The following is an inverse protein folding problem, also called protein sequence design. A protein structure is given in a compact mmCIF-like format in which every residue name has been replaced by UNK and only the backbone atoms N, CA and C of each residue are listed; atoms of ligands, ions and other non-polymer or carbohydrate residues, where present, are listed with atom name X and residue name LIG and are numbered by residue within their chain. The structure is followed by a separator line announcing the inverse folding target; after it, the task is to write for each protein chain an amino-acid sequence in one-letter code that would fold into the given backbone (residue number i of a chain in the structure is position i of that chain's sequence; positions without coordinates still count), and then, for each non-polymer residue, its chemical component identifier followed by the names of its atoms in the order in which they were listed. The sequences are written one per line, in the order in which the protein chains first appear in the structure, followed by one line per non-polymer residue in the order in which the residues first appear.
data_IF_402350330564
#
_entry.id   IF_402350330564
#
_cell.length_a   1.000
_cell.length_b   1.000
_cell.length_c   1.000
_cell.angle_alpha   90.00
_cell.angle_beta   90.00
_cell.angle_gamma   90.00
#
_symmetry.space_group_name_H-M   'P 1'
#
loop_
_entity.id
_entity.type
_entity.pdbx_description
1 polymer ?
#
# COMPACT_ATOMS: atom_id res chain seq x y z
N UNK A 1 -6.81 15.14 23.05
CA UNK A 1 -7.16 16.59 23.70
C UNK A 1 -7.35 17.99 21.84
N UNK A 2 -9.12 18.34 22.46
CA UNK A 2 -9.05 19.12 21.19
C UNK A 2 -8.78 20.53 21.61
N UNK A 3 -7.47 21.14 21.38
CA UNK A 3 -7.48 22.51 21.43
C UNK A 3 -7.93 23.59 20.83
N UNK A 4 -8.58 24.34 21.14
CA UNK A 4 -9.19 25.41 20.76
C UNK A 4 -8.49 26.65 19.89
N UNK A 5 -7.84 26.26 19.44
CA UNK A 5 -6.54 26.87 19.03
C UNK A 5 -6.84 28.49 18.19
N UNK A 6 -8.12 29.20 18.60
CA UNK A 6 -8.82 30.69 18.21
C UNK A 6 -8.41 31.67 19.87
N UNK A 7 -8.63 30.33 20.98
CA UNK A 7 -7.75 30.96 22.40
C UNK A 7 -6.68 30.50 22.71
N UNK A 8 -6.09 29.74 21.74
CA UNK A 8 -4.52 29.40 22.40
C UNK A 8 -3.97 30.22 22.19
N UNK A 9 -2.83 31.18 23.59
CA UNK A 9 -2.23 32.18 22.87
C UNK A 9 -0.57 31.82 23.40
N UNK A 10 -0.27 30.74 22.89
CA UNK A 10 0.56 29.92 22.59
C UNK A 10 1.72 30.68 23.95
N UNK A 11 1.14 30.38 24.83
CA UNK A 11 2.49 30.62 26.33
C UNK A 11 2.64 29.52 26.65
N UNK A 12 3.08 27.75 25.96
CA UNK A 12 3.63 27.37 26.39
C UNK A 12 3.76 26.20 27.62
N UNK A 13 2.72 26.93 28.33
CA UNK A 13 2.63 26.18 30.04
C UNK A 13 2.12 24.73 30.01
N UNK A 14 0.48 24.36 28.78
CA UNK A 14 0.37 23.24 28.99
C UNK A 14 1.54 22.21 28.53
N UNK A 15 3.02 22.28 28.16
CA UNK A 15 3.66 22.24 27.61
C UNK A 15 4.44 21.52 28.96
N UNK A 16 4.65 22.48 29.65
CA UNK A 16 5.59 22.35 30.75
C UNK A 16 5.20 21.93 31.91
N UNK A 17 3.87 21.75 32.00
CA UNK A 17 3.23 20.98 33.45
C UNK A 17 3.03 19.60 32.21
N UNK A 18 2.71 19.33 31.76
CA UNK A 18 2.71 17.60 31.21
C UNK A 18 4.44 16.97 31.65
N UNK A 19 3.82 16.25 32.45
CA UNK A 19 5.42 15.57 33.58
C UNK A 19 5.83 14.46 32.09
N UNK A 20 4.74 14.12 31.51
CA UNK A 20 5.34 12.90 30.30
C UNK A 20 5.25 13.67 28.89
N UNK A 21 5.81 14.74 29.05
CA UNK A 21 5.99 15.69 27.43
C UNK A 21 4.87 14.88 26.52
N UNK A 22 3.50 14.86 26.73
CA UNK A 22 2.88 14.20 25.96
C UNK A 22 1.85 15.28 24.78
N UNK A 23 2.60 16.67 25.45
CA UNK A 23 1.53 17.61 24.51
C UNK A 23 3.10 18.54 24.05
N UNK A 24 2.78 18.36 22.99
CA UNK A 24 3.83 19.58 21.63
C UNK A 24 3.49 20.34 21.13
N UNK A 25 3.34 21.89 22.00
CA UNK A 25 2.18 22.57 21.02
C UNK A 25 2.77 23.01 19.24
N UNK A 26 4.43 22.35 19.33
CA UNK A 26 5.20 22.88 18.41
C UNK A 26 5.25 21.76 17.32
N UNK A 27 4.50 21.16 16.78
CA UNK A 27 4.64 20.09 15.76
C UNK A 27 4.34 20.56 14.07
N UNK A 28 5.26 21.63 14.24
CA UNK A 28 5.15 22.39 13.06
C UNK A 28 6.71 22.23 12.53
N UNK A 29 7.21 21.61 11.46
CA UNK A 29 8.56 21.82 11.44
C UNK A 29 8.83 23.32 10.44
N UNK A 30 9.43 24.39 10.84
CA UNK A 30 9.55 25.60 10.16
C UNK A 30 10.53 25.17 9.19
N UNK A 31 10.25 25.27 8.06
CA UNK A 31 11.18 25.26 7.38
C UNK A 31 11.09 26.49 6.54
N UNK A 32 12.70 27.37 6.59
CA UNK A 32 13.12 28.78 6.51
C UNK A 32 13.05 28.45 5.02
N UNK A 33 12.91 28.86 3.65
CA UNK A 33 13.39 28.90 2.43
C UNK A 33 14.03 30.19 2.05
N UNK A 34 15.19 30.60 1.44
CA UNK A 34 15.71 31.53 1.09
C UNK A 34 15.30 31.70 -0.76
N UNK A 35 14.31 32.21 -0.67
CA UNK A 35 14.33 31.99 -2.19
C UNK A 35 14.69 33.28 -2.76
N UNK A 36 15.46 33.60 -3.89
CA UNK A 36 15.76 34.67 -4.58
C UNK A 36 14.54 35.35 -5.17
N UNK A 37 13.67 36.75 -4.85
CA UNK A 37 12.44 37.05 -5.46
C UNK A 37 13.41 38.59 -6.12
N UNK A 38 13.53 38.57 -7.41
CA UNK A 38 13.71 39.74 -7.97
C UNK A 38 12.29 40.43 -8.53
N UNK A 39 12.36 41.96 -7.94
CA UNK A 39 11.45 42.96 -9.00
C UNK A 39 12.25 44.06 -9.65
N UNK A 40 12.01 43.55 -10.72
CA UNK A 40 12.39 44.77 -12.30
C UNK A 40 11.68 45.59 -11.76
N UNK A 41 12.22 47.20 -11.88
CA UNK A 41 10.95 48.16 -11.48
C UNK A 41 11.03 49.02 -13.31
N UNK A 42 11.94 48.39 -14.10
CA UNK A 42 11.86 48.76 -15.84
C UNK A 42 11.03 48.06 -16.52
N UNK A 43 9.52 49.02 -16.40
CA UNK A 43 8.36 48.33 -17.21
C UNK A 43 8.81 48.90 -19.04
N UNK A 44 9.48 49.11 -19.50
CA UNK A 44 9.89 49.16 -20.58
C UNK A 44 10.69 47.78 -21.46
N UNK A 45 11.10 46.99 -20.62
CA UNK A 45 12.05 46.02 -20.17
C UNK A 45 10.88 44.62 -20.04
N UNK A 46 9.79 44.36 -20.24
CA UNK A 46 9.09 43.38 -19.42
C UNK A 46 9.36 42.20 -20.14
N UNK A 47 9.48 41.91 -21.32
CA UNK A 47 10.32 40.96 -22.03
C UNK A 47 11.49 41.03 -22.37
N UNK A 48 12.29 40.36 -21.55
CA UNK A 48 13.79 39.91 -21.62
C UNK A 48 14.39 38.74 -21.62
N UNK A 49 15.70 37.89 -21.47
CA UNK A 49 16.11 36.77 -21.39
C UNK A 49 16.02 36.39 -20.33
N UNK A 50 15.27 37.12 -18.81
CA UNK A 50 15.09 37.00 -17.44
C UNK A 50 13.27 36.68 -17.24
N UNK A 51 12.30 36.78 -18.17
CA UNK A 51 11.42 37.11 -17.88
C UNK A 51 10.54 36.11 -17.47
N UNK A 52 10.79 34.95 -18.08
CA UNK A 52 10.88 33.23 -18.13
C UNK A 52 11.38 32.54 -16.51
N UNK A 53 11.80 33.52 -15.75
CA UNK A 53 13.05 32.82 -14.63
C UNK A 53 11.57 32.77 -13.62
N UNK A 54 11.35 31.95 -12.62
CA UNK A 54 11.14 31.80 -11.76
C UNK A 54 11.30 32.52 -10.60
N UNK A 55 10.40 33.56 -10.19
CA UNK A 55 11.50 34.55 -8.98
C UNK A 55 11.73 35.89 -9.11
N UNK A 56 11.22 35.84 -10.28
CA UNK A 56 10.99 37.62 -10.98
C UNK A 56 10.15 37.96 -11.60
N UNK A 57 9.54 39.02 -10.62
CA UNK A 57 8.51 39.71 -11.03
C UNK A 57 8.81 41.41 -11.79
N UNK A 58 7.86 42.01 -12.56
CA UNK A 58 8.04 43.19 -13.18
C UNK A 58 6.95 44.34 -12.29
N UNK A 59 6.89 45.41 -12.42
CA UNK A 59 6.24 46.06 -11.79
C UNK A 59 4.75 46.09 -11.39
N UNK A 60 3.86 45.50 -12.51
CA UNK A 60 3.05 44.96 -12.36
C UNK A 60 2.13 43.64 -11.51
N UNK A 61 3.27 43.00 -11.59
CA UNK A 61 3.12 41.52 -10.77
C UNK A 61 3.38 41.47 -9.46
N UNK A 62 3.78 42.84 -8.67
CA UNK A 62 4.31 43.05 -7.40
C UNK A 62 3.70 42.30 -6.36
N UNK A 63 1.65 41.83 -7.02
CA UNK A 63 0.77 41.50 -5.97
C UNK A 63 1.51 39.98 -5.78
N UNK A 64 2.23 39.77 -6.75
CA UNK A 64 2.24 37.86 -6.98
C UNK A 64 3.89 37.91 -5.94
N UNK A 65 4.83 38.75 -6.31
CA UNK A 65 5.69 38.38 -5.50
C UNK A 65 5.41 39.16 -4.01
N UNK A 66 4.31 39.78 -3.40
CA UNK A 66 4.06 39.88 -2.34
C UNK A 66 3.09 38.43 -1.29
N UNK A 67 2.41 37.87 -2.94
CA UNK A 67 2.09 36.75 -2.44
C UNK A 67 2.87 35.35 -2.04
N UNK A 68 4.34 36.42 -2.57
CA UNK A 68 4.94 34.96 -2.28
C UNK A 68 6.21 35.46 -1.17
N UNK A 69 6.08 36.48 -0.46
CA UNK A 69 6.57 36.60 1.22
C UNK A 69 5.54 36.59 2.04
N UNK A 70 6.23 35.27 3.23
CA UNK A 70 5.56 35.46 4.43
C UNK A 70 5.83 33.76 5.15
N UNK A 71 5.33 33.46 6.09
CA UNK A 71 4.97 32.13 6.60
C UNK A 71 3.96 31.45 5.93
N UNK A 72 3.53 30.53 5.46
CA UNK A 72 3.03 29.74 4.70
C UNK A 72 2.84 28.28 5.86
N UNK A 73 1.31 28.03 6.02
CA UNK A 73 1.27 26.41 6.65
C UNK A 73 1.04 25.62 5.23
N UNK A 74 1.68 24.92 5.25
CA UNK A 74 1.51 23.45 4.39
C UNK A 74 0.99 22.16 5.14
N UNK A 75 -0.22 21.68 4.65
CA UNK A 75 -0.87 20.44 5.28
C UNK A 75 -0.30 18.97 5.01
N UNK A 76 -0.18 18.23 6.12
CA UNK A 76 0.51 16.99 5.48
C UNK A 76 -1.28 16.11 5.24
N UNK A 77 -1.11 15.87 3.99
CA UNK A 77 -2.44 15.12 3.78
C UNK A 77 -2.68 13.97 3.75
N UNK A 78 -1.23 13.37 3.00
CA UNK A 78 -0.74 11.71 2.98
C UNK A 78 0.26 11.68 3.99
N UNK A 79 0.05 10.46 5.00
CA UNK A 79 0.86 9.94 5.71
C UNK A 79 1.76 8.21 4.91
N UNK A 80 2.78 8.42 5.44
CA UNK A 80 3.75 7.22 4.98
C UNK A 80 4.29 6.11 5.84
N UNK A 81 3.78 5.08 6.31
CA UNK A 81 4.08 3.56 7.27
C UNK A 81 5.41 3.27 6.44
N UNK A 82 6.32 3.50 6.99
CA UNK A 82 7.76 2.53 6.77
C UNK A 82 7.62 1.29 7.47
N UNK A 83 6.84 0.24 8.43
CA UNK A 83 6.86 -0.90 8.56
C UNK A 83 5.62 -1.39 8.13
N UNK A 84 4.49 -1.28 7.44
CA UNK A 84 4.25 -1.71 5.86
C UNK A 84 4.53 -1.58 4.59
N UNK A 85 5.37 -0.87 4.64
CA UNK A 85 5.68 -0.34 2.91
C UNK A 85 7.18 -1.27 3.12
N UNK A 86 6.72 -2.07 1.69
CA UNK A 86 7.44 -3.19 0.83
C UNK A 86 8.53 -2.58 0.39
N UNK A 87 8.94 -1.87 -0.01
CA UNK A 87 9.96 -0.73 -0.23
C UNK A 87 11.18 -1.02 0.69
N UNK A 88 12.15 -0.86 0.08
CA UNK A 88 13.69 -1.19 1.26
C UNK A 88 14.51 -0.17 0.37
N UNK A 89 14.97 0.98 1.22
CA UNK A 89 15.64 1.83 1.19
C UNK A 89 17.10 1.25 0.98
N UNK A 90 17.34 0.78 1.90
CA UNK A 90 18.84 0.07 1.76
C UNK A 90 19.62 -0.26 0.81
N UNK A 91 18.53 -1.67 -0.17
CA UNK A 91 18.60 -2.43 -0.69
C UNK A 91 18.30 -1.92 -2.32
N UNK A 92 17.36 -0.30 -2.56
CA UNK A 92 17.07 0.17 -3.73
C UNK A 92 16.05 -0.55 -4.24
N UNK A 93 15.42 -1.92 -3.39
CA UNK A 93 14.71 -2.60 -4.06
C UNK A 93 13.00 -2.53 -3.61
N UNK A 94 11.92 -3.13 -4.44
CA UNK A 94 10.62 -3.34 -3.80
C UNK A 94 9.72 -2.39 -4.70
N UNK A 95 8.30 -2.65 -3.95
CA UNK A 95 7.56 -1.79 -4.28
C UNK A 95 7.87 -0.47 -4.60
N UNK A 96 7.22 0.85 -5.62
CA UNK A 96 7.49 1.98 -6.15
C UNK A 96 6.55 2.76 -6.67
N UNK A 97 4.83 2.02 -6.62
CA UNK A 97 3.92 2.32 -7.13
C UNK A 97 3.07 3.75 -6.79
N UNK A 98 3.38 4.10 -5.63
CA UNK A 98 3.55 5.54 -4.82
C UNK A 98 4.18 6.24 -5.76
N UNK A 99 5.46 6.26 -5.91
CA UNK A 99 6.38 7.41 -6.53
C UNK A 99 5.94 7.05 -8.21
N UNK A 100 5.61 5.60 -8.74
CA UNK A 100 4.97 5.84 -10.05
C UNK A 100 3.86 6.43 -10.41
N UNK A 101 2.83 6.39 -9.41
CA UNK A 101 1.53 7.48 -9.31
C UNK A 101 1.69 8.64 -9.08
N UNK A 102 2.67 9.12 -8.52
CA UNK A 102 3.01 11.04 -8.16
C UNK A 102 3.96 11.68 -9.31
N UNK A 103 2.48 12.21 -10.07
CA UNK A 103 2.91 13.51 -11.40
C UNK A 103 3.62 13.98 -10.89
N UNK A 104 3.31 14.59 -9.52
CA UNK A 104 3.84 16.33 -9.15
C UNK A 104 5.94 16.24 -8.11
N UNK A 105 5.84 14.71 -8.50
CA UNK A 105 7.27 14.58 -8.01
C UNK A 105 7.35 14.33 -6.34
N UNK A 106 6.06 14.29 -5.90
CA UNK A 106 6.05 14.54 -4.41
C UNK A 106 6.75 13.34 -3.15
N UNK A 107 6.94 12.47 -4.07
CA UNK A 107 6.45 11.09 -3.35
C UNK A 107 8.53 10.73 -4.01
N UNK A 108 9.20 10.51 -2.96
CA UNK A 108 10.43 10.19 -3.62
C UNK A 108 11.34 8.71 -2.43
N UNK A 109 12.42 8.01 -2.89
CA UNK A 109 13.14 7.00 -2.36
C UNK A 109 14.49 8.09 -1.72
N UNK A 110 14.85 7.35 -0.54
CA UNK A 110 15.94 7.71 0.33
C UNK A 110 16.59 6.53 0.75
N UNK A 111 17.28 6.69 1.54
CA UNK A 111 18.11 5.14 1.81
C UNK A 111 17.45 4.85 3.30
N UNK A 112 16.59 5.83 3.85
CA UNK A 112 15.45 5.29 4.86
C UNK A 112 14.26 5.00 4.21
N UNK A 113 13.61 4.82 2.95
CA UNK A 113 12.46 4.35 2.67
C UNK A 113 11.59 5.35 1.31
N UNK A 114 10.61 5.10 1.32
CA UNK A 114 9.91 6.41 0.76
C UNK A 114 9.49 7.65 1.49
N UNK A 115 9.70 8.44 1.29
CA UNK A 115 9.40 10.50 2.12
C UNK A 115 8.41 10.25 0.91
N UNK A 116 7.90 11.68 1.50
CA UNK A 116 6.52 12.38 0.94
C UNK A 116 7.25 13.90 1.21
N UNK A 117 7.46 14.62 0.45
CA UNK A 117 7.95 16.40 0.13
C UNK A 117 6.07 16.44 0.46
N UNK A 118 6.01 17.07 1.28
CA UNK A 118 4.83 17.78 1.73
C UNK A 118 4.30 19.22 0.90
N UNK A 119 5.41 19.70 0.78
CA UNK A 119 5.46 20.97 0.03
C UNK A 119 5.25 21.59 -1.66
N UNK A 120 5.96 19.79 -2.18
CA UNK A 120 5.50 19.27 -3.73
C UNK A 120 3.85 18.67 -3.49
N UNK A 121 3.24 18.29 -2.73
CA UNK A 121 2.02 17.86 -2.71
C UNK A 121 0.94 18.28 -2.65
N UNK A 122 0.13 17.78 -4.14
CA UNK A 122 -1.40 18.67 -4.31
C UNK A 122 -2.41 17.71 -3.90
N UNK A 123 -2.04 16.73 -3.19
CA UNK A 123 -3.33 16.31 -2.06
C UNK A 123 -3.84 15.58 -3.33
N UNK A 124 -3.42 14.74 -4.06
CA UNK A 124 -4.42 14.08 -5.32
C UNK A 124 -4.76 12.87 -5.20
N UNK A 125 -4.11 12.23 -4.08
CA UNK A 125 -4.67 11.12 -3.70
C UNK A 125 -4.40 9.85 -4.28
N UNK A 126 -3.88 9.94 -5.71
CA UNK A 126 -3.15 8.87 -6.46
C UNK A 126 -2.28 8.22 -5.61
N UNK A 127 -1.36 8.34 -4.98
CA UNK A 127 -0.59 7.61 -4.11
C UNK A 127 -0.91 6.53 -3.05
N UNK A 128 -2.22 6.96 -2.25
CA UNK A 128 -2.66 6.45 -1.34
C UNK A 128 -3.70 5.19 -1.73
N UNK A 129 -4.24 5.75 -2.81
CA UNK A 129 -4.70 4.34 -4.11
C UNK A 129 -4.04 3.16 -4.37
N UNK A 130 -2.76 3.70 -5.24
CA UNK A 130 -2.20 2.53 -5.38
C UNK A 130 -1.08 1.93 -4.52
N UNK A 131 -1.18 2.51 -3.42
CA UNK A 131 -0.33 1.61 -2.14
C UNK A 131 -1.44 0.14 -1.89
N UNK A 132 -0.66 -1.25 -2.19
CA UNK A 132 -1.25 -2.25 -1.91
C UNK A 132 -1.84 -2.77 -0.37
N UNK A 133 -0.57 -2.27 0.35
CA UNK A 133 -0.31 -2.39 1.57
C UNK A 133 -1.20 -1.55 2.67
N UNK A 134 -1.22 -0.37 1.78
CA UNK A 134 -2.01 0.28 2.79
C UNK A 134 -0.99 1.50 3.81
N UNK A 135 0.53 1.14 2.95
CA UNK A 135 1.80 2.13 4.00
C UNK A 135 1.63 3.57 3.87
N UNK A 136 0.68 4.16 2.16
CA UNK A 136 0.18 5.33 1.93
C UNK A 136 -1.75 5.82 2.32
N UNK A 137 -1.61 6.66 3.21
CA UNK A 137 -2.58 6.40 3.65
C UNK A 137 -3.55 8.39 3.40
N UNK A 138 -4.64 8.78 3.62
CA UNK A 138 -4.89 9.98 3.41
C UNK A 138 -4.35 9.98 5.19
N UNK A 139 -4.38 11.41 5.41
CA UNK A 139 -4.25 12.01 6.33
C UNK A 139 -5.46 12.07 7.46
N UNK A 140 -6.87 12.87 6.65
CA UNK A 140 -8.14 12.62 7.24
C UNK A 140 -8.97 11.24 7.05
N UNK A 141 -8.68 10.44 6.19
CA UNK A 141 -9.50 9.14 5.79
C UNK A 141 -8.35 8.33 5.62
N UNK A 142 -8.26 7.02 6.77
CA UNK A 142 -7.42 6.46 6.58
C UNK A 142 -8.25 4.86 6.49
N UNK A 143 -7.73 3.99 5.50
CA UNK A 143 -8.41 3.12 5.71
C UNK A 143 -8.90 2.43 7.00
N UNK A 144 -8.18 2.46 8.13
CA UNK A 144 -8.53 2.30 9.73
C UNK A 144 -10.28 2.31 9.62
N UNK A 145 -9.59 4.48 9.89
CA UNK A 145 -10.99 5.08 10.49
C UNK A 145 -12.67 4.77 9.41
N UNK A 146 -12.08 5.24 7.93
CA UNK A 146 -13.49 5.05 7.09
C UNK A 146 -13.90 3.69 7.47
N UNK A 147 -13.32 2.38 7.92
CA UNK A 147 -14.10 0.96 7.95
C UNK A 147 -14.68 0.94 9.14
N UNK A 148 -13.83 1.77 10.74
CA UNK A 148 -15.01 1.93 11.93
C UNK A 148 -15.63 2.90 11.65
N UNK A 149 -15.75 3.72 11.21
CA UNK A 149 -17.29 4.91 10.44
C UNK A 149 -18.00 4.22 10.31
N UNK A 150 -17.97 3.73 8.62
CA UNK A 150 -18.65 2.75 7.90
C UNK A 150 -19.13 1.66 9.04
N UNK A 151 -18.39 1.00 9.00
CA UNK A 151 -19.10 -0.42 10.14
C UNK A 151 -19.73 0.12 10.85
N UNK A 152 -19.55 0.83 11.99
CA UNK A 152 -20.07 1.43 13.17
C UNK A 152 -21.72 2.30 12.48
N UNK A 153 -21.80 3.26 11.30
CA UNK A 153 -22.90 3.55 10.84
C UNK A 153 -24.04 2.85 10.54
N UNK A 154 -22.85 1.46 9.52
CA UNK A 154 -24.32 0.71 9.29
C UNK A 154 -24.77 -0.18 10.31
N UNK A 155 -24.40 -0.49 11.38
CA UNK A 155 -24.78 -1.65 12.25
C UNK A 155 -25.82 -0.75 13.20
N UNK A 156 -25.73 0.09 13.33
CA UNK A 156 -26.56 0.91 14.66
C UNK A 156 -27.47 1.61 13.89
N UNK A 157 -28.12 1.64 12.94
CA UNK A 157 -29.35 2.39 12.17
C UNK A 157 -30.22 1.36 11.71
N UNK A 158 -31.85 2.03 11.76
CA UNK A 158 -32.96 1.79 11.91
C UNK A 158 -33.43 1.91 9.76
N UNK A 159 -32.37 2.51 9.83
CA UNK A 159 -32.31 3.01 7.97
C UNK A 159 -31.03 1.71 7.29
N UNK A 160 -32.35 0.90 6.92
CA UNK A 160 -31.20 -0.16 5.68
C UNK A 160 -30.59 0.59 4.90
N UNK A 161 -29.21 0.93 4.86
CA UNK A 161 -28.50 1.62 3.50
C UNK A 161 -28.26 0.75 2.53
N UNK A 162 -28.69 0.25 1.21
CA UNK A 162 -28.35 -0.37 0.12
C UNK A 162 -27.28 0.64 -0.79
N UNK A 163 -27.83 1.84 -1.17
CA UNK A 163 -26.70 2.22 -2.11
C UNK A 163 -25.64 3.59 -1.31
N UNK A 164 -24.59 4.04 -1.80
CA UNK A 164 -23.62 4.62 -1.62
C UNK A 164 -23.15 5.61 -2.24
N UNK A 165 -23.60 7.20 -2.22
CA UNK A 165 -22.60 8.09 -3.08
C UNK A 165 -21.80 8.96 -2.40
N UNK A 166 -20.15 8.60 -3.10
CA UNK A 166 -18.77 9.50 -2.95
C UNK A 166 -19.09 10.53 -3.48
N UNK A 167 -18.78 11.77 -2.49
CA UNK A 167 -18.54 13.05 -3.42
C UNK A 167 -17.17 13.88 -2.58
N UNK A 168 -16.69 14.36 -3.75
CA UNK A 168 -15.68 14.95 -3.10
C UNK A 168 -16.25 16.42 -2.34
N UNK A 169 -15.35 16.88 -1.37
CA UNK A 169 -15.89 18.00 -0.08
C UNK A 169 -16.03 19.38 -1.62
N UNK A 170 -15.07 19.84 -2.16
CA UNK A 170 -15.50 20.64 -2.87
C UNK A 170 -16.49 20.72 -4.01
N UNK A 171 -17.04 19.71 -4.36
CA UNK A 171 -18.37 19.19 -5.09
C UNK A 171 -19.64 19.17 -4.23
N UNK A 172 -19.18 19.48 -3.47
CA UNK A 172 -20.51 19.03 -2.17
C UNK A 172 -21.56 19.81 -2.21
N UNK A 173 -21.33 20.77 -2.52
CA UNK A 173 -22.12 22.09 -2.97
C UNK A 173 -22.99 22.29 -3.75
N UNK A 174 -22.06 21.63 -4.73
CA UNK A 174 -22.97 21.38 -6.19
C UNK A 174 -24.24 20.12 -5.97
N UNK A 175 -23.15 19.31 -5.92
CA UNK A 175 -24.11 18.12 -5.22
C UNK A 175 -25.11 18.28 -4.97
N UNK A 176 -25.24 18.86 -3.89
CA UNK A 176 -26.42 19.24 -2.59
C UNK A 176 -27.75 20.13 -3.47
N UNK A 177 -26.93 21.63 -4.15
CA UNK A 177 -27.87 22.23 -4.94
C UNK A 177 -29.04 21.26 -5.83
N UNK A 178 -28.22 20.59 -6.98
CA UNK A 178 -28.78 19.71 -8.47
C UNK A 178 -29.30 18.69 -7.84
N UNK A 179 -29.04 18.23 -7.06
CA UNK A 179 -29.58 16.29 -7.55
C UNK A 179 -30.03 16.10 -5.48
N UNK A 180 -29.90 17.04 -4.53
CA UNK A 180 -30.20 16.24 -3.31
C UNK A 180 -31.63 16.00 -2.96
N UNK A 181 -32.90 16.75 -3.62
CA UNK A 181 -34.05 16.49 -4.18
C UNK A 181 -34.58 15.06 -4.55
N UNK A 182 -33.48 14.15 -5.39
CA UNK A 182 -33.91 13.04 -6.01
C UNK A 182 -33.09 11.96 -5.15
N UNK A 183 -32.44 12.40 -3.93
CA UNK A 183 -31.76 11.23 -3.33
C UNK A 183 -32.82 10.02 -2.01
N UNK A 184 -33.06 9.30 -2.37
CA UNK A 184 -33.71 8.58 -1.26
C UNK A 184 -33.16 8.74 -0.03
N UNK A 185 -33.43 8.62 1.18
CA UNK A 185 -33.17 8.05 2.67
C UNK A 185 -32.20 7.07 3.04
N UNK A 186 -32.50 6.29 2.40
CA UNK A 186 -31.84 4.94 2.36
C UNK A 186 -30.34 5.04 1.62
N UNK A 187 -30.34 5.95 0.95
CA UNK A 187 -28.80 6.38 0.44
C UNK A 187 -28.26 6.73 1.65
N UNK A 188 -26.17 6.53 1.24
CA UNK A 188 -25.48 7.14 2.36
C UNK A 188 -24.52 7.64 1.47
N UNK A 189 -24.73 9.03 2.15
CA UNK A 189 -23.85 10.03 1.34
C UNK A 189 -22.24 10.20 2.19
N UNK A 190 -21.42 9.82 1.37
CA UNK A 190 -19.92 10.00 1.94
C UNK A 190 -19.29 10.39 1.44
N UNK A 191 -18.90 12.25 2.25
CA UNK A 191 -18.11 13.32 1.65
C UNK A 191 -16.23 12.90 2.09
N UNK A 192 -15.97 13.17 1.04
CA UNK A 192 -13.86 12.83 1.51
C UNK A 192 -13.57 14.15 0.65
N UNK A 193 -12.12 14.37 0.92
CA UNK A 193 -11.49 15.61 0.84
C UNK A 193 -11.36 15.64 -0.73
N UNK A 194 -10.86 14.06 -1.00
CA UNK A 194 -10.18 13.72 -2.80
C UNK A 194 -10.89 12.33 -2.71
N UNK A 195 -11.71 12.24 -3.89
CA UNK A 195 -12.21 10.58 -4.26
C UNK A 195 -11.18 9.38 -4.79
N UNK A 196 -9.68 10.11 -4.96
CA UNK A 196 -8.69 9.54 -6.20
C UNK A 196 -8.13 9.01 -4.67
N UNK A 197 -8.38 8.99 -3.39
CA UNK A 197 -8.08 8.08 -2.52
C UNK A 197 -8.76 6.89 -2.30
N UNK A 198 -9.69 6.70 -2.94
CA UNK A 198 -10.28 5.31 -3.08
C UNK A 198 -9.53 4.28 -3.82
N UNK A 199 -10.05 3.33 -3.30
CA UNK A 199 -9.64 1.92 -4.06
C UNK A 199 -10.23 0.63 -3.57
N UNK A 200 -10.22 -0.30 -4.32
CA UNK A 200 -10.91 -1.91 -3.77
C UNK A 200 -10.83 -2.38 -2.61
N UNK A 201 -10.42 -1.36 -1.88
CA UNK A 201 -10.75 -2.21 -0.24
C UNK A 201 -12.00 -1.31 0.02
N UNK A 202 -12.26 0.32 -0.37
CA UNK A 202 -13.12 0.32 -0.13
C UNK A 202 -14.71 0.12 -0.52
N UNK A 203 -14.76 -0.29 -1.65
CA UNK A 203 -15.31 -0.78 -2.36
C UNK A 203 -15.68 -2.30 -2.07
N UNK A 204 -15.19 -2.92 -1.72
CA UNK A 204 -15.26 -4.35 -1.44
C UNK A 204 -15.78 -4.70 -0.16
N UNK A 205 -15.16 -3.59 1.23
CA UNK A 205 -15.61 -3.44 2.01
C UNK A 205 -17.25 -3.25 2.40
N UNK A 206 -17.74 -2.24 1.60
CA UNK A 206 -18.86 -1.97 1.70
C UNK A 206 -20.00 -3.21 0.60
N UNK A 207 -19.46 -3.68 -0.44
CA UNK A 207 -20.11 -4.86 -0.71
C UNK A 207 -20.39 -6.16 0.25
N UNK A 208 -19.50 -6.20 1.05
CA UNK A 208 -19.02 -6.54 2.33
C UNK A 208 -20.03 -6.56 3.26
N UNK A 209 -20.34 -5.38 3.23
CA UNK A 209 -21.60 -4.48 4.48
C UNK A 209 -22.92 -4.44 3.91
N UNK A 210 -23.15 -5.54 2.75
CA UNK A 210 -24.16 -5.54 1.85
C UNK A 210 -24.78 -4.11 1.12
N UNK A 211 -24.12 -3.72 1.03
CA UNK A 211 -24.24 -2.30 0.03
C UNK A 211 -24.17 -2.65 -1.29
N UNK A 212 -25.01 -2.63 -2.35
CA UNK A 212 -25.28 -3.18 -3.35
C UNK A 212 -25.04 -2.28 -4.90
N UNK A 213 -24.79 -1.07 -4.56
CA UNK A 213 -24.68 0.01 -5.25
C UNK A 213 -23.42 0.83 -5.03
N UNK A 214 -22.63 1.40 -5.14
CA UNK A 214 -21.61 2.80 -4.92
C UNK A 214 -21.37 3.24 -6.56
N UNK A 215 -21.51 4.60 -5.83
CA UNK A 215 -21.41 6.14 -6.97
C UNK A 215 -20.46 6.65 -6.58
N UNK A 216 -19.43 6.64 -7.72
CA UNK A 216 -18.66 7.87 -7.76
C UNK A 216 -19.18 9.18 -7.99
N UNK A 217 -19.71 10.55 -7.78
CA UNK A 217 -20.17 11.58 -8.27
C UNK A 217 -19.12 12.20 -8.32
N UNK A 218 -18.29 11.73 -9.68
CA UNK A 218 -17.14 12.37 -10.59
C UNK A 218 -16.78 11.62 -11.97
N UNK A 219 -16.42 12.38 -13.23
CA UNK A 219 -16.16 12.12 -14.09
C UNK A 219 -14.46 11.26 -13.68
N UNK A 220 -13.93 10.26 -14.04
CA UNK A 220 -12.69 9.52 -13.54
C UNK A 220 -12.09 9.33 -14.63
N UNK A 221 -10.47 9.65 -14.51
CA UNK A 221 -9.64 9.90 -15.23
C UNK A 221 -9.66 8.52 -15.62
N UNK A 222 -8.96 8.17 -17.14
CA UNK A 222 -8.96 6.39 -17.16
C UNK A 222 -7.62 5.85 -16.91
N UNK A 223 -6.79 7.04 -16.71
CA UNK A 223 -5.29 6.47 -16.42
C UNK A 223 -4.97 6.41 -15.05
N UNK A 224 -6.13 7.38 -14.06
CA UNK A 224 -6.06 7.17 -12.92
C UNK A 224 -5.70 5.97 -12.00
N UNK A 225 -5.58 5.97 -10.73
CA UNK A 225 -5.13 4.36 -10.50
C UNK A 225 -7.00 4.09 -9.57
N UNK A 226 -7.68 4.76 -9.41
CA UNK A 226 -9.40 5.10 -9.01
C UNK A 226 -10.14 4.25 -10.23
N UNK A 227 -9.68 4.36 -11.50
CA UNK A 227 -10.41 3.52 -12.42
C UNK A 227 -9.86 2.47 -12.64
N UNK A 228 -8.89 2.02 -12.12
CA UNK A 228 -8.20 0.70 -12.54
C UNK A 228 -9.01 -0.21 -11.17
N UNK A 229 -9.03 0.54 -9.71
CA UNK A 229 -9.54 -0.13 -9.12
C UNK A 229 -11.35 -0.28 -9.17
N UNK A 230 -12.08 0.41 -10.13
CA UNK A 230 -13.50 0.73 -10.25
C UNK A 230 -13.83 -0.51 -11.29
N UNK A 231 -12.69 -0.73 -12.41
CA UNK A 231 -12.73 -2.17 -13.58
C UNK A 231 -12.45 -2.75 -12.65
N UNK A 232 -11.47 -3.07 -11.70
CA UNK A 232 -11.42 -4.31 -10.92
C UNK A 232 -12.57 -4.56 -10.19
N UNK A 233 -12.49 -3.66 -8.80
CA UNK A 233 -14.03 -4.06 -8.34
C UNK A 233 -15.23 -4.73 -9.29
N UNK A 234 -15.59 -4.19 -10.08
CA UNK A 234 -16.62 -4.85 -11.10
C UNK A 234 -16.35 -5.37 -11.88
N UNK A 235 -14.75 -5.94 -12.11
CA UNK A 235 -14.75 -7.24 -12.95
C UNK A 235 -14.18 -8.86 -12.03
N UNK A 236 -14.32 -8.30 -10.54
CA UNK A 236 -14.53 -9.30 -9.46
C UNK A 236 -15.90 -9.77 -9.23
N UNK A 237 -16.69 -8.52 -9.18
CA UNK A 237 -17.97 -8.65 -9.14
C UNK A 237 -18.89 -9.31 -9.72
N UNK A 238 -18.17 -9.08 -10.81
CA UNK A 238 -19.38 -9.89 -11.93
C UNK A 238 -18.65 -11.11 -12.31
N UNK A 239 -17.98 -11.71 -12.33
CA UNK A 239 -17.44 -12.90 -12.02
C UNK A 239 -18.26 -13.49 -11.02
N UNK A 240 -18.07 -12.96 -10.13
CA UNK A 240 -18.53 -13.60 -8.74
C UNK A 240 -20.33 -13.71 -8.63
N UNK A 241 -20.89 -12.92 -9.28
CA UNK A 241 -22.15 -12.93 -8.57
C UNK A 241 -23.01 -12.55 -9.81
N UNK A 242 -22.94 -13.16 -11.14
CA UNK A 242 -23.53 -13.48 -12.46
C UNK A 242 -23.97 -12.04 -12.83
N UNK A 243 -22.87 -11.28 -13.27
CA UNK A 243 -22.40 -9.75 -13.84
C UNK A 243 -22.86 -8.97 -13.64
N UNK A 244 -22.97 -8.89 -12.04
CA UNK A 244 -23.20 -7.66 -11.10
C UNK A 244 -22.65 -6.77 -11.35
N UNK A 245 -22.53 -5.72 -11.72
CA UNK A 245 -21.61 -4.19 -11.17
C UNK A 245 -21.89 -3.94 -9.95
N UNK A 246 -20.60 -3.72 -9.26
CA UNK A 246 -20.93 -2.82 -8.17
C UNK A 246 -20.97 -1.10 -7.68
N UNK A 247 -19.81 -0.94 -8.80
CA UNK A 247 -19.13 0.51 -8.74
C UNK A 247 -19.69 1.58 -9.79
N UNK A 248 -20.17 2.83 -9.75
CA UNK A 248 -20.40 3.36 -11.16
C UNK A 248 -19.89 5.00 -10.72
N UNK A 249 -19.59 5.72 -11.95
CA UNK A 249 -19.41 6.53 -11.86
C UNK A 249 -19.80 7.86 -12.62
N UNK A 250 -19.70 9.83 -12.69
CA UNK A 250 -20.02 10.63 -13.31
C UNK A 250 -21.02 11.58 -12.56
N UNK A 251 -21.76 11.90 -13.35
CA UNK A 251 -22.73 13.21 -12.53
C UNK A 251 -24.32 12.94 -12.10
N UNK A 252 -24.42 11.68 -12.70
CA UNK A 252 -25.77 11.23 -12.69
C UNK A 252 -25.25 9.91 -12.08
N UNK A 253 -26.29 9.67 -10.86
CA UNK A 253 -26.35 8.37 -10.16
C UNK A 253 -27.66 8.22 -10.12
N UNK A 254 -27.76 6.68 -10.74
CA UNK A 254 -28.69 5.91 -11.09
C UNK A 254 -28.50 4.52 -10.06
N UNK A 255 -29.37 4.24 -9.25
CA UNK A 255 -29.28 3.20 -8.08
C UNK A 255 -30.59 2.37 -9.05
N UNK A 256 -30.10 0.78 -9.33
CA UNK A 256 -31.44 -0.37 -9.23
C UNK A 256 -31.65 -0.29 -7.69
N UNK A 257 -33.45 -0.49 -7.65
CA UNK A 257 -34.25 -0.66 -6.39
C UNK A 257 -34.09 -2.24 -6.07
N UNK A 258 -33.94 -3.11 -7.32
CA UNK A 258 -34.28 -4.19 -7.36
C UNK A 258 -33.40 -5.58 -6.66
N UNK A 259 -32.14 -4.78 -7.04
CA UNK A 259 -30.96 -5.42 -6.35
C UNK A 259 -30.58 -6.33 -4.93
N UNK A 260 -30.60 -7.34 -4.96
CA UNK A 260 -30.87 -7.73 -3.38
C UNK A 260 -29.04 -8.07 -2.99
N UNK A 261 -28.99 -7.68 -1.50
CA UNK A 261 -27.99 -7.51 -0.71
C UNK A 261 -27.05 -8.91 -0.89
N UNK A 262 -25.75 -9.16 -1.62
CA UNK A 262 -24.90 -10.64 -1.40
C UNK A 262 -24.57 -10.67 -0.07
N UNK A 263 -24.35 -9.98 0.86
CA UNK A 263 -23.99 -10.49 2.13
C UNK A 263 -25.04 -9.65 2.99
N UNK A 264 -25.59 -10.87 3.43
CA UNK A 264 -26.48 -10.21 5.17
C UNK A 264 -26.12 -10.85 6.22
N UNK A 265 -25.25 -11.57 6.50
CA UNK A 265 -24.61 -12.09 7.27
C UNK A 265 -24.12 -11.28 8.21
N UNK A 266 -24.03 -10.89 9.57
CA UNK A 266 -22.68 -10.50 10.33
C UNK A 266 -20.93 -10.72 10.20
N UNK A 267 -20.40 -9.38 10.23
CA UNK A 267 -19.15 -9.77 9.75
C UNK A 267 -18.00 -9.43 10.88
N UNK A 268 -17.56 -10.07 11.68
CA UNK A 268 -16.25 -9.47 12.52
C UNK A 268 -15.13 -9.02 11.62
N UNK A 269 -15.06 -7.88 12.20
CA UNK A 269 -14.03 -7.00 11.34
C UNK A 269 -12.52 -7.49 12.18
N UNK A 270 -11.26 -7.69 11.20
CA UNK A 270 -10.42 -8.52 11.87
C UNK A 270 -9.32 -6.79 12.37
N UNK A 271 -8.31 -7.18 13.53
CA UNK A 271 -7.35 -5.63 13.42
C UNK A 271 -6.85 -5.52 12.28
N UNK A 272 -7.11 -3.83 12.16
CA UNK A 272 -5.80 -3.52 10.40
C UNK A 272 -4.41 -4.21 10.96
N UNK A 273 -4.14 -4.58 10.19
CA UNK A 273 -2.94 -4.72 10.55
C UNK A 273 -1.69 -4.19 9.08
N UNK A 274 -2.87 -4.36 7.60
CA UNK A 274 -2.03 -3.64 6.57
C UNK A 274 -3.31 -3.87 5.82
N UNK A 275 -3.81 -3.15 4.75
CA UNK A 275 -4.47 -3.03 3.54
C UNK A 275 -4.69 -4.69 3.01
N UNK A 276 -3.36 -5.08 2.84
CA UNK A 276 -3.87 -6.78 2.11
C UNK A 276 -4.29 -7.97 2.99
N UNK A 277 -3.99 -8.08 4.34
CA UNK A 277 -4.36 -8.74 5.40
C UNK A 277 -5.70 -8.22 5.66
N UNK A 278 -5.72 -7.02 5.55
CA UNK A 278 -7.36 -6.41 5.81
C UNK A 278 -9.00 -6.79 4.78
N UNK A 279 -8.26 -7.07 3.96
CA UNK A 279 -8.64 -7.24 2.16
C UNK A 279 -9.30 -8.64 2.41
N UNK A 280 -8.34 -9.71 2.82
CA UNK A 280 -8.28 -11.02 2.50
C UNK A 280 -9.60 -12.21 3.27
N UNK A 281 -9.86 -11.85 4.55
CA UNK A 281 -11.36 -12.06 5.13
C UNK A 281 -12.47 -11.52 3.75
N UNK A 282 -12.21 -10.38 3.64
CA UNK A 282 -13.38 -10.00 2.37
C UNK A 282 -13.53 -10.55 1.12
N UNK A 283 -12.11 -11.22 0.79
CA UNK A 283 -11.95 -11.96 -0.67
C UNK A 283 -12.46 -13.49 -0.56
N UNK A 284 -12.21 -13.92 0.72
CA UNK A 284 -12.46 -15.51 1.40
C UNK A 284 -14.26 -15.46 1.47
N UNK A 285 -14.86 -14.35 1.89
CA UNK A 285 -16.51 -14.05 1.93
C UNK A 285 -17.30 -14.00 0.59
N UNK A 286 -16.55 -13.63 -0.21
CA UNK A 286 -16.33 -13.70 -1.83
C UNK A 286 -16.46 -14.67 -2.76
N UNK A 287 -14.72 -15.60 -2.80
CA UNK A 287 -14.73 -16.89 -2.76
C UNK A 287 -16.16 -17.77 -2.54
N UNK A 288 -16.44 -17.84 -1.01
CA UNK A 288 -17.70 -18.71 -0.66
C UNK A 288 -18.84 -18.85 -1.09
N UNK A 289 -18.97 -17.25 -1.38
CA UNK A 289 -20.82 -16.64 -2.12
C UNK A 289 -20.50 -16.86 -3.34
N UNK A 290 -19.25 -16.70 -4.23
CA UNK A 290 -19.60 -17.24 -5.61
C UNK A 290 -19.61 -18.03 -6.21
N UNK A 291 -20.55 -18.26 -7.50
CA UNK A 291 -21.35 -19.09 -8.07
C UNK A 291 -21.01 -20.37 -7.76
N UNK A 292 -19.21 -20.61 -8.33
CA UNK A 292 -18.45 -21.77 -8.98
C UNK A 292 -17.12 -21.76 -7.42
N UNK A 293 -17.33 -21.33 -6.77
CA UNK A 293 -16.27 -21.22 -5.71
C UNK A 293 -15.04 -21.10 -6.54
N UNK A 294 -14.86 -20.15 -7.20
CA UNK A 294 -13.66 -20.06 -8.27
C UNK A 294 -13.70 -18.46 -9.32
N UNK A 295 -12.56 -17.57 -8.78
CA UNK A 295 -12.85 -16.42 -9.43
C UNK A 295 -11.44 -16.10 -10.35
N UNK A 296 -11.67 -16.51 -11.47
CA UNK A 296 -10.14 -16.11 -12.30
C UNK A 296 -10.49 -14.88 -13.14
N UNK A 297 -9.82 -13.65 -12.87
CA UNK A 297 -9.54 -12.36 -13.83
C UNK A 297 -8.11 -12.52 -14.53
N UNK A 298 -8.15 -12.77 -15.80
CA UNK A 298 -7.01 -12.89 -16.50
C UNK A 298 -6.15 -11.81 -17.35
N UNK A 299 -7.44 -10.74 -17.02
CA UNK A 299 -6.94 -9.05 -17.16
C UNK A 299 -5.83 -8.69 -16.10
N UNK A 300 -4.69 -8.38 -16.49
CA UNK A 300 -4.32 -7.65 -15.13
C UNK A 300 -4.49 -6.26 -14.95
N UNK A 301 -5.80 -5.92 -15.04
CA UNK A 301 -5.73 -4.88 -14.12
C UNK A 301 -5.59 -4.26 -13.08
N UNK A 302 -4.90 -4.92 -11.77
CA UNK A 302 -4.17 -4.66 -10.58
C UNK A 302 -3.06 -5.38 -11.18
N UNK A 303 -2.21 -5.06 -11.33
CA UNK A 303 -0.84 -5.31 -10.64
C UNK A 303 -0.11 -5.46 -9.50
N UNK A 304 -1.27 -5.87 -8.82
CA UNK A 304 -0.97 -5.74 -7.41
C UNK A 304 -1.56 -7.13 -6.64
N UNK A 305 -1.70 -8.40 -7.82
CA UNK A 305 -2.99 -9.59 -7.70
C UNK A 305 -1.79 -10.66 -8.82
N UNK A 306 -1.00 -11.74 -8.09
CA UNK A 306 -0.74 -12.49 -8.40
C UNK A 306 0.07 -13.83 -7.84
N UNK A 307 0.60 -14.49 -7.68
CA UNK A 307 1.31 -15.65 -7.25
C UNK A 307 3.15 -15.69 -7.59
N UNK A 308 3.86 -16.32 -6.46
CA UNK A 308 5.86 -16.19 -6.88
C UNK A 308 5.43 -18.00 -7.22
N UNK A 309 5.96 -18.21 -7.86
CA UNK A 309 6.64 -19.29 -8.57
C UNK A 309 7.73 -19.68 -8.44
N UNK A 310 8.39 -21.01 -8.00
CA UNK A 310 9.47 -21.29 -7.41
C UNK A 310 10.54 -22.53 -8.88
N UNK A 311 11.09 -22.35 -9.33
CA UNK A 311 11.96 -23.18 -9.75
C UNK A 311 13.03 -24.45 -8.82
N UNK A 312 12.91 -25.21 -8.31
CA UNK A 312 12.85 -26.10 -6.98
C UNK A 312 14.32 -26.04 -7.65
N UNK A 313 14.65 -26.20 -8.13
CA UNK A 313 16.13 -27.32 -8.63
C UNK A 313 17.47 -26.25 -8.86
N UNK A 314 16.67 -25.19 -8.88
CA UNK A 314 17.74 -23.91 -8.80
C UNK A 314 17.65 -23.24 -7.37
N UNK A 315 16.14 -23.40 -6.37
CA UNK A 315 16.29 -23.23 -5.41
C UNK A 315 17.41 -23.30 -4.08
N UNK A 316 18.01 -22.68 -3.51
CA UNK A 316 19.33 -22.89 -2.39
C UNK A 316 18.28 -23.41 -1.19
N UNK A 317 17.26 -22.58 -0.91
CA UNK A 317 16.19 -22.31 0.42
C UNK A 317 17.50 -21.23 1.57
N UNK A 318 18.21 -20.62 0.94
CA UNK A 318 18.84 -19.60 1.44
C UNK A 318 17.39 -18.60 2.00
N UNK A 319 16.70 -18.34 1.87
CA UNK A 319 15.49 -18.10 2.88
C UNK A 319 15.87 -16.32 2.25
N UNK A 320 16.55 -16.03 1.62
CA UNK A 320 16.50 -14.82 1.15
C UNK A 320 15.30 -13.96 0.65
N UNK A 321 14.61 -14.37 -0.08
CA UNK A 321 13.22 -13.71 -0.65
C UNK A 321 12.62 -13.53 0.89
N UNK A 322 12.30 -14.99 1.61
CA UNK A 322 11.20 -14.60 2.90
C UNK A 322 11.97 -13.75 3.53
N UNK A 323 12.95 -13.38 4.38
CA UNK A 323 13.70 -12.39 4.74
C UNK A 323 13.50 -10.96 4.21
N UNK A 324 13.15 -10.60 2.97
CA UNK A 324 12.92 -9.19 2.20
C UNK A 324 11.59 -9.68 2.23
N UNK A 325 10.40 -10.32 2.26
CA UNK A 325 9.17 -10.46 2.83
C UNK A 325 8.25 -9.90 3.45
N UNK A 326 8.06 -8.15 3.50
CA UNK A 326 7.42 -7.55 4.87
C UNK A 326 6.31 -8.00 4.97
N UNK A 327 5.46 -7.97 3.79
CA UNK A 327 3.87 -8.65 3.71
C UNK A 327 3.47 -9.72 4.11
N UNK A 328 4.65 -10.57 4.40
CA UNK A 328 4.30 -11.92 4.58
C UNK A 328 3.75 -12.73 4.08
N UNK A 329 4.17 -13.07 2.89
CA UNK A 329 3.43 -13.77 1.64
C UNK A 329 4.36 -14.91 1.40
N UNK A 330 5.65 -15.00 1.98
CA UNK A 330 6.30 -16.30 1.79
C UNK A 330 6.47 -16.13 3.29
N UNK A 331 6.81 -17.44 3.65
CA UNK A 331 6.99 -18.38 5.18
C UNK A 331 8.14 -19.83 4.70
N UNK A 332 8.11 -20.40 5.79
CA UNK A 332 9.10 -21.35 5.91
C UNK A 332 8.99 -22.04 6.86
N UNK A 333 8.84 -23.29 7.09
CA UNK A 333 8.74 -24.71 8.24
C UNK A 333 10.25 -25.18 8.16
N UNK A 334 11.25 -24.65 9.73
CA UNK A 334 12.04 -25.38 10.17
C UNK A 334 12.08 -26.15 10.55
N UNK A 335 10.96 -27.38 10.12
CA UNK A 335 11.16 -28.91 10.76
C UNK A 335 11.03 -29.60 9.54
N UNK A 336 10.27 -29.09 8.74
CA UNK A 336 10.11 -29.79 6.97
C UNK A 336 11.05 -29.02 6.09
N UNK A 337 11.90 -28.06 6.44
CA UNK A 337 12.67 -27.23 5.48
C UNK A 337 12.18 -27.19 4.02
N UNK A 338 10.97 -26.35 4.31
CA UNK A 338 10.36 -26.04 3.00
C UNK A 338 10.22 -24.47 3.11
N UNK A 339 10.09 -23.92 1.77
CA UNK A 339 10.04 -22.44 1.66
C UNK A 339 8.02 -22.64 0.87
N UNK A 340 7.68 -21.91 1.64
CA UNK A 340 6.04 -21.79 0.90
C UNK A 340 5.75 -19.74 0.68
N UNK A 341 4.48 -20.30 -0.13
CA UNK A 341 4.10 -19.11 -0.87
C UNK A 341 2.24 -19.20 -0.46
N UNK A 342 1.91 -17.95 0.31
CA UNK A 342 0.57 -17.77 0.34
C UNK A 342 -0.27 -16.31 -0.43
N UNK A 343 -0.75 -16.93 -1.76
CA UNK A 343 -0.97 -15.83 -2.88
C UNK A 343 -1.52 -14.37 -2.45
N UNK A 344 -2.91 -14.55 -1.33
CA UNK A 344 -3.46 -13.71 -0.58
C UNK A 344 -2.66 -12.42 0.26
N UNK A 345 -1.64 -12.74 0.48
CA UNK A 345 -0.74 -11.82 0.86
C UNK A 345 0.11 -10.95 -0.14
N UNK A 346 0.23 -11.92 -1.11
CA UNK A 346 1.12 -11.59 -2.43
C UNK A 346 0.77 -9.73 -2.48
N UNK A 347 1.85 -9.15 -2.95
CA UNK A 347 1.44 -7.68 -3.58
C UNK A 347 2.43 -7.67 -5.26
N UNK A 348 2.74 -8.24 -5.61
CA UNK A 348 3.18 -8.57 -7.04
C UNK A 348 4.87 -7.30 -7.27
N UNK A 349 5.40 -7.37 -5.67
CA UNK A 349 6.33 -6.11 -5.74
C UNK A 349 7.96 -6.61 -6.18
N UNK A 350 8.09 -7.82 -6.84
CA UNK A 350 8.94 -8.37 -7.46
C UNK A 350 10.62 -8.54 -6.70
N UNK A 351 10.51 -7.96 -5.17
CA UNK A 351 11.66 -8.00 -3.90
C UNK A 351 12.35 -9.49 -4.13
N UNK A 352 11.32 -10.49 -3.83
CA UNK A 352 11.77 -11.98 -4.23
C UNK A 352 12.38 -12.44 -4.95
N UNK A 353 12.32 -11.85 -6.51
CA UNK A 353 13.34 -12.11 -7.62
C UNK A 353 14.41 -11.14 -7.59
N UNK A 354 14.75 -9.79 -7.08
CA UNK A 354 15.83 -9.54 -7.28
C UNK A 354 16.50 -9.59 -5.94
N UNK A 355 16.54 -10.44 -5.26
CA UNK A 355 17.11 -11.10 -3.77
C UNK A 355 17.40 -11.99 -3.95
N UNK A 356 17.16 -12.79 -4.67
CA UNK A 356 17.12 -14.77 -5.20
C UNK A 356 18.89 -14.85 -5.71
N UNK A 357 19.85 -15.12 -5.54
CA UNK A 357 20.73 -15.50 -5.93
C UNK A 357 20.87 -16.44 -6.89
N UNK A 358 19.92 -17.10 -6.88
CA UNK A 358 19.87 -18.40 -7.93
C UNK A 358 19.07 -18.03 -8.94
N UNK A 359 18.32 -16.97 -9.48
CA UNK A 359 17.07 -16.62 -9.82
C UNK A 359 16.55 -18.04 -10.05
N UNK A 360 16.20 -18.30 -9.10
CA UNK A 360 14.70 -19.31 -8.72
C UNK A 360 13.46 -18.92 -8.81
N UNK A 361 13.02 -17.56 -9.14
CA UNK A 361 11.41 -17.67 -8.78
C UNK A 361 11.12 -16.47 -9.86
N UNK A 362 9.79 -16.70 -9.94
CA UNK A 362 9.20 -15.49 -11.38
C UNK A 362 8.07 -15.10 -10.41
N UNK A 363 7.14 -13.88 -10.83
CA UNK A 363 5.98 -13.48 -10.67
C UNK A 363 4.94 -14.07 -11.68
N UNK A 364 4.03 -14.68 -11.38
CA UNK A 364 3.10 -14.94 -11.93
C UNK A 364 1.71 -13.82 -12.26
N UNK A 365 1.69 -12.68 -12.62
CA UNK A 365 0.46 -11.90 -12.33
C UNK A 365 -0.97 -12.53 -12.47
N UNK A 366 -2.15 -11.70 -12.22
CA UNK A 366 -3.11 -11.73 -11.87
C UNK A 366 -4.00 -12.32 -10.89
N UNK A 367 -5.52 -12.13 -10.48
CA UNK A 367 -6.07 -13.08 -9.74
C UNK A 367 -6.92 -13.98 -9.95
N UNK A 368 -6.54 -15.75 -9.14
CA UNK A 368 -6.96 -16.66 -9.20
C UNK A 368 -7.69 -16.73 -7.62
N UNK A 369 -8.95 -16.72 -7.37
CA UNK A 369 -9.62 -16.74 -6.00
C UNK A 369 -9.90 -17.97 -6.20
N UNK A 370 -9.18 -19.02 -5.51
CA UNK A 370 -9.62 -20.23 -5.46
C UNK A 370 -9.27 -20.73 -4.18
N UNK A 371 -9.51 -22.30 -3.51
CA UNK A 371 -9.03 -22.28 -2.50
C UNK A 371 -7.40 -22.53 -2.05
N UNK A 372 -6.86 -22.36 -2.77
CA UNK A 372 -5.31 -23.03 -2.46
C UNK A 372 -4.84 -20.88 -2.53
N UNK A 373 -5.60 -19.98 -2.72
CA UNK A 373 -5.12 -18.48 -2.96
C UNK A 373 -5.13 -18.17 -1.61
N UNK A 374 -5.68 -19.00 -0.55
CA UNK A 374 -5.71 -18.67 0.95
C UNK A 374 -4.64 -19.13 1.84
N UNK A 375 -4.67 -20.07 1.36
CA UNK A 375 -3.47 -21.26 1.74
C UNK A 375 -2.09 -21.14 1.27
N UNK A 376 -0.78 -21.41 2.18
CA UNK A 376 0.31 -21.82 2.00
C UNK A 376 0.45 -22.63 1.04
N UNK A 377 1.01 -22.48 -0.27
CA UNK A 377 2.00 -23.55 -1.05
C UNK A 377 3.25 -23.74 -1.21
N UNK A 378 3.73 -25.19 -1.05
CA UNK A 378 4.84 -25.66 -1.02
C UNK A 378 5.50 -24.86 -2.28
N UNK A 379 6.62 -24.08 -2.15
CA UNK A 379 7.65 -23.38 -3.82
C UNK A 379 8.84 -24.43 -3.60
N UNK A 380 9.23 -24.96 -2.37
CA UNK A 380 10.44 -26.16 -2.74
C UNK A 380 10.71 -26.32 -1.04
N UNK A 381 11.11 -27.63 -1.11
CA UNK A 381 12.04 -28.06 -0.05
C UNK A 381 13.07 -28.99 -0.65
N UNK A 382 13.97 -28.86 0.80
CA UNK A 382 14.83 -29.66 0.95
C UNK A 382 15.25 -30.72 2.13
N UNK A 383 16.48 -31.40 2.19
CA UNK A 383 16.27 -32.26 3.51
C UNK A 383 17.49 -31.42 4.35
N UNK A 384 17.35 -31.71 5.73
CA UNK A 384 18.54 -31.10 6.97
C UNK A 384 19.64 -31.55 6.99
N UNK A 385 20.53 -31.05 6.78
CA UNK A 385 21.97 -31.78 7.61
C UNK A 385 21.93 -31.59 8.94
N UNK A 386 22.53 -33.04 9.72
CA UNK A 386 23.19 -32.52 10.58
C UNK A 386 24.72 -33.12 11.09
N UNK A 387 25.31 -32.16 12.45
CA UNK A 387 26.80 -32.07 12.04
C UNK A 387 26.84 -33.27 12.21
N UNK A 388 28.22 -33.75 11.94
CA UNK A 388 28.78 -35.07 11.87
C UNK A 388 29.11 -35.76 13.52
N UNK A 389 29.81 -34.33 13.98
CA UNK A 389 29.77 -34.17 15.64
C UNK A 389 28.90 -34.99 16.01
N UNK A 390 28.36 -33.58 17.00
CA UNK A 390 27.13 -33.08 17.46
C UNK A 390 25.62 -33.39 17.38
N UNK A 391 25.49 -34.45 16.25
CA UNK A 391 24.18 -33.86 15.71
C UNK A 391 22.92 -33.18 15.43
N UNK A 392 23.39 -31.72 15.65
CA UNK A 392 22.73 -30.94 15.86
C UNK A 392 22.33 -30.35 13.66
N UNK A 393 21.33 -29.86 13.53
CA UNK A 393 20.47 -29.62 12.41
C UNK A 393 21.67 -28.27 12.50
N UNK A 394 22.37 -27.80 10.83
CA UNK A 394 23.27 -26.98 10.72
C UNK A 394 22.72 -26.08 9.67
N UNK A 395 21.60 -26.52 8.47
CA UNK A 395 21.72 -26.43 7.30
C UNK A 395 20.66 -26.75 6.54
N UNK A 396 20.74 -26.92 5.45
CA UNK A 396 20.03 -27.89 4.79
C UNK A 396 21.19 -28.54 3.06
N UNK A 397 20.90 -29.57 2.76
CA UNK A 397 21.77 -30.39 1.31
C UNK A 397 22.14 -29.19 0.22
N UNK A 398 20.85 -28.36 -0.11
CA UNK A 398 21.47 -27.56 -1.12
C UNK A 398 22.18 -26.72 -1.22
N UNK A 399 22.09 -25.91 -0.20
CA UNK A 399 22.81 -24.89 0.50
C UNK A 399 24.04 -24.99 0.42
N UNK A 400 24.69 -26.55 1.44
CA UNK A 400 25.96 -26.97 1.60
C UNK A 400 26.30 -27.20 0.60
N UNK A 401 25.29 -27.49 -0.78
CA UNK A 401 26.12 -28.80 -2.47
C UNK A 401 26.70 -27.45 -2.64
N UNK A 402 25.74 -26.19 -2.59
CA UNK A 402 26.34 -25.03 -3.65
C UNK A 402 27.31 -23.96 -2.72
N UNK A 403 27.48 -24.25 -1.37
CA UNK A 403 28.74 -23.75 -0.95
C UNK A 403 29.98 -24.83 -1.43
N UNK A 404 30.04 -25.76 -1.29
CA UNK A 404 30.96 -26.47 -2.11
C UNK A 404 31.24 -26.12 -3.19
N UNK A 405 30.27 -26.48 -4.07
CA UNK A 405 30.38 -25.85 -5.97
C UNK A 405 31.26 -24.81 -5.70
N UNK A 406 30.82 -23.68 -5.20
CA UNK A 406 31.55 -22.21 -5.07
C UNK A 406 33.34 -22.33 -4.35
N UNK A 407 32.97 -22.70 -3.81
CA UNK A 407 34.64 -22.90 -2.92
C UNK A 407 35.81 -23.98 -3.74
N UNK A 408 34.58 -24.97 -4.37
CA UNK A 408 35.95 -25.62 -5.49
C UNK A 408 35.70 -25.03 -6.53
N UNK A 409 34.92 -24.09 -7.29
CA UNK A 409 35.05 -23.26 -8.73
C UNK A 409 35.83 -21.81 -8.06
N UNK A 410 36.55 -21.49 -6.68
CA UNK A 410 37.53 -20.14 -5.98
C UNK A 410 38.90 -21.00 -6.29
N UNK A 411 39.39 -22.29 -6.13
CA UNK A 411 40.32 -23.45 -6.19
C UNK A 411 40.64 -23.82 -4.67
N UNK A 412 40.08 -23.86 -3.94
CA UNK A 412 40.04 -24.57 -2.66
C UNK A 412 40.31 -25.81 -2.74
N UNK A 413 40.94 -26.39 -1.77
CA UNK A 413 41.67 -27.65 -1.93
C UNK A 413 40.58 -29.03 -0.92
N UNK A 414 40.27 -30.11 -1.05
CA UNK A 414 39.33 -31.03 -0.54
C UNK A 414 39.61 -31.22 0.83
N UNK A 415 40.43 -31.23 1.43
CA UNK A 415 40.49 -31.19 2.91
C UNK A 415 40.11 -29.44 3.27
N UNK A 416 39.53 -28.89 3.19
CA UNK A 416 38.79 -27.55 3.41
C UNK A 416 37.31 -28.20 3.60
N UNK A 417 36.87 -29.14 3.20
CA UNK A 417 35.51 -29.42 2.20
C UNK A 417 35.12 -30.22 3.43
N UNK A 418 35.95 -31.27 3.69
CA UNK A 418 34.95 -31.68 5.13
C UNK A 418 34.66 -30.63 5.56
N UNK A 419 35.53 -29.92 6.61
CA UNK A 419 35.08 -28.94 7.92
C UNK A 419 33.21 -28.60 7.22
N UNK A 420 32.65 -28.43 6.33
CA UNK A 420 31.55 -28.39 5.84
C UNK A 420 30.43 -29.17 6.24
N UNK A 421 30.88 -30.37 7.22
CA UNK A 421 29.89 -31.28 7.60
C UNK A 421 29.91 -30.71 9.00
N UNK A 422 30.15 -29.91 9.58
CA UNK A 422 30.41 -29.79 11.08
C UNK A 422 29.37 -28.20 11.20
N UNK A 423 29.00 -28.69 11.82
CA UNK A 423 28.33 -27.11 12.76
C UNK A 423 29.49 -25.75 12.88
N UNK A 424 28.65 -24.68 12.90
CA UNK A 424 29.45 -23.45 13.06
C UNK A 424 30.48 -23.75 14.85
N UNK A 425 29.66 -24.54 15.62
CA UNK A 425 30.77 -24.57 17.14
C UNK A 425 31.68 -25.85 16.70
N UNK A 426 31.52 -27.29 16.27
CA UNK A 426 32.11 -28.13 16.25
C UNK A 426 33.71 -27.97 14.74
N UNK A 427 32.95 -26.86 14.03
CA UNK A 427 34.18 -26.39 13.20
C UNK A 427 35.31 -25.87 13.59
N UNK A 428 35.10 -24.77 14.42
CA UNK A 428 35.99 -24.48 14.31
C UNK A 428 36.52 -24.93 15.59
N UNK A 429 36.50 -26.01 16.36
CA UNK A 429 37.15 -27.30 17.10
C UNK A 429 38.07 -28.12 16.22
N UNK A 430 37.52 -28.65 14.67
CA UNK A 430 38.07 -29.55 13.81
C UNK A 430 39.15 -28.37 13.10
N UNK A 431 39.27 -27.15 12.74
CA UNK A 431 40.12 -26.25 12.29
C UNK A 431 41.03 -25.88 13.06
N UNK A 432 41.06 -26.04 14.45
CA UNK A 432 42.31 -25.91 15.24
C UNK A 432 42.88 -27.47 15.97
N UNK A 433 42.16 -28.70 15.43
CA UNK A 433 42.65 -29.56 15.19
C UNK A 433 43.34 -30.24 14.17
N UNK A 434 43.31 -29.71 13.15
CA UNK A 434 43.86 -29.94 11.87
C UNK A 434 44.83 -28.54 11.18
N UNK A 435 45.26 -27.39 11.76
CA UNK A 435 46.32 -26.40 12.10
C UNK A 435 47.30 -26.65 13.17
#
# INVERSE_FOLDING_TARGET
ISIDFTKCDYCSQCVEVCPENAIDLYRYENYTFSVSQILFLDDNKKENEYSEIPGVYNTDEKKELFANIGTFQVEQSVNHNSKICQYNGRLDLGCQRCIEACEYKAVHKNSNGIEVDHFACEDCGQCVSACPTGAMQSADVSDENFADLIYEKLLNQEINYRHVIFVQESAAVSFYKNFNNNIDESVLLIVIPNLYILNSFHFLFLLRLGITNVHVFQEIFKESNLHKHIQFTNALSAYAFSGRKLVSSGYNAEFSSEEEAVFTSSFTFPEYKNKRKFLTPIFRDIYEKSENKRVLLQENILNTFGSVVCDEKRCSLCLACLNHCKIGSLMADSSNYTLSHIAANCIQCGICLNVCPEDALELVPGLLLDEEFFQPRVLAQDEPVTCAECGKVFGNKKSLEQVRNKLKSTGRYDDELDLLNYCDKCRVIKQLEVG
#
